data_IF_678369964889
#
_entry.id   IF_678369964889
#
_cell.length_a   1.000
_cell.length_b   1.000
_cell.length_c   1.000
_cell.angle_alpha   90.00
_cell.angle_beta   90.00
_cell.angle_gamma   90.00
#
_symmetry.space_group_name_H-M   'P 1'
#
loop_
_entity.id
_entity.type
_entity.pdbx_description
1 polymer ?
#
# COMPACT_ATOMS: atom_id res chain seq x y z
N UNK A 1 58.24 -18.01 -69.72
CA UNK A 1 57.59 -18.57 -68.31
C UNK A 1 56.99 -17.85 -67.44
N UNK A 2 56.04 -16.59 -67.35
CA UNK A 2 55.59 -16.03 -66.13
C UNK A 2 54.21 -16.64 -65.57
N UNK A 3 54.71 -16.59 -64.05
CA UNK A 3 53.59 -16.70 -63.15
C UNK A 3 53.14 -15.35 -62.75
N UNK A 4 51.65 -15.49 -63.36
CA UNK A 4 50.41 -14.26 -62.53
C UNK A 4 49.64 -15.11 -61.49
N UNK A 5 50.09 -14.30 -60.04
CA UNK A 5 49.96 -14.45 -58.97
C UNK A 5 48.35 -13.49 -58.72
N UNK A 6 47.25 -13.97 -59.14
CA UNK A 6 46.00 -12.87 -58.53
C UNK A 6 46.01 -13.02 -57.09
N UNK A 7 45.50 -12.33 -56.83
CA UNK A 7 45.42 -11.70 -55.36
C UNK A 7 44.00 -11.47 -55.23
N UNK A 8 43.61 -12.35 -54.32
CA UNK A 8 41.80 -12.21 -54.15
C UNK A 8 41.31 -11.48 -53.06
N UNK A 9 40.85 -10.43 -53.46
CA UNK A 9 40.33 -9.49 -51.95
C UNK A 9 38.88 -9.86 -51.96
N UNK A 10 39.11 -10.76 -50.69
CA UNK A 10 37.72 -10.98 -49.96
C UNK A 10 37.03 -10.28 -48.60
N UNK A 11 36.68 -9.21 -49.58
CA UNK A 11 35.32 -8.39 -48.81
C UNK A 11 34.65 -9.44 -47.70
N UNK A 12 35.18 -8.74 -46.49
CA UNK A 12 34.66 -9.31 -45.75
C UNK A 12 33.62 -8.09 -44.78
N UNK A 13 32.41 -8.11 -45.18
CA UNK A 13 31.01 -7.16 -45.06
C UNK A 13 30.81 -7.03 -43.65
N UNK A 14 31.52 -6.75 -42.88
CA UNK A 14 30.54 -6.71 -40.99
C UNK A 14 29.67 -5.99 -41.18
N UNK A 15 28.26 -6.74 -40.77
CA UNK A 15 27.13 -6.39 -40.60
C UNK A 15 27.46 -5.92 -39.08
N UNK A 16 27.28 -4.73 -38.87
CA UNK A 16 27.19 -4.54 -37.22
C UNK A 16 25.76 -4.21 -37.02
N UNK A 17 25.14 -5.25 -36.26
CA UNK A 17 23.48 -5.48 -35.54
C UNK A 17 23.51 -4.25 -34.67
N UNK A 18 23.11 -3.11 -35.08
CA UNK A 18 23.10 -2.11 -33.85
C UNK A 18 21.53 -3.02 -33.16
N UNK A 19 21.98 -3.46 -31.80
CA UNK A 19 21.08 -3.70 -31.46
C UNK A 19 20.46 -2.58 -30.58
N UNK A 20 19.73 -1.69 -31.17
CA UNK A 20 18.54 -0.80 -30.28
C UNK A 20 17.92 -1.43 -29.11
N UNK A 21 18.72 -1.06 -28.23
CA UNK A 21 18.42 -1.18 -26.52
C UNK A 21 16.99 -0.37 -26.49
N UNK A 22 15.73 -0.24 -27.00
CA UNK A 22 15.12 -0.18 -26.46
C UNK A 22 14.73 0.84 -25.51
N UNK A 23 15.44 1.84 -25.01
CA UNK A 23 14.95 2.88 -23.89
C UNK A 23 13.61 3.50 -23.77
N UNK A 24 12.97 2.26 -22.81
CA UNK A 24 11.78 1.89 -22.00
C UNK A 24 11.34 3.60 -22.05
N UNK A 25 10.62 4.16 -22.42
CA UNK A 25 10.26 5.25 -21.73
C UNK A 25 9.74 5.16 -20.31
N UNK A 26 9.95 4.95 -19.48
CA UNK A 26 9.56 4.79 -18.07
C UNK A 26 8.68 6.11 -17.50
N UNK A 27 8.46 5.68 -15.99
CA UNK A 27 7.72 7.10 -15.50
C UNK A 27 6.81 7.55 -16.29
N UNK A 28 7.22 8.78 -16.18
CA UNK A 28 5.88 10.23 -16.55
C UNK A 28 5.78 10.43 -18.12
N UNK A 29 6.90 9.85 -18.63
CA UNK A 29 6.83 9.80 -19.85
C UNK A 29 5.89 8.79 -21.48
N UNK A 30 5.86 7.46 -20.49
CA UNK A 30 4.91 6.81 -20.93
C UNK A 30 3.54 6.70 -20.45
N UNK A 31 2.70 8.06 -20.03
CA UNK A 31 2.04 8.82 -20.78
C UNK A 31 1.52 9.32 -21.68
N UNK A 32 2.57 9.82 -22.63
CA UNK A 32 2.58 10.58 -23.91
C UNK A 32 1.95 9.97 -24.73
N UNK A 33 0.62 10.96 -25.06
CA UNK A 33 -0.42 10.56 -25.97
C UNK A 33 -1.42 9.15 -26.13
N UNK A 34 -1.89 9.24 -24.58
CA UNK A 34 -2.57 8.59 -23.91
C UNK A 34 -3.62 9.32 -23.29
N UNK A 35 -4.84 9.23 -23.18
CA UNK A 35 -6.18 9.82 -23.14
C UNK A 35 -6.97 9.30 -22.25
N UNK A 36 -8.34 10.02 -22.06
CA UNK A 36 -9.18 9.66 -20.88
C UNK A 36 -9.10 8.88 -19.49
N UNK A 37 -10.43 8.02 -18.79
CA UNK A 37 -10.08 7.98 -17.35
C UNK A 37 -9.50 6.63 -17.02
N UNK A 38 -8.73 6.77 -16.02
CA UNK A 38 -8.31 6.19 -15.11
C UNK A 38 -9.37 6.04 -13.75
N UNK A 39 -9.66 4.96 -13.92
CA UNK A 39 -10.90 4.49 -12.09
C UNK A 39 -9.62 3.48 -11.32
N UNK A 40 -9.75 4.09 -10.10
CA UNK A 40 -9.19 3.39 -8.82
C UNK A 40 -9.85 3.12 -7.51
N UNK A 41 -10.22 1.97 -7.27
CA UNK A 41 -10.47 2.42 -5.89
C UNK A 41 -9.94 0.76 -4.91
N UNK A 42 -10.55 1.06 -3.72
CA UNK A 42 -10.14 0.28 -2.65
C UNK A 42 -9.30 0.58 -1.25
N UNK A 43 -7.89 -0.09 -1.42
CA UNK A 43 -7.48 -0.30 -0.14
C UNK A 43 -7.20 1.52 0.50
N UNK A 44 -7.52 2.23 1.58
CA UNK A 44 -7.21 3.13 1.98
C UNK A 44 -6.27 4.13 2.12
N UNK A 45 -5.24 2.84 2.47
CA UNK A 45 -3.80 2.95 2.76
C UNK A 45 -2.72 3.40 1.56
N UNK A 46 -3.47 3.13 0.63
CA UNK A 46 -2.87 3.77 -1.04
C UNK A 46 -2.97 4.91 -1.01
N UNK A 47 -4.05 5.85 -0.79
CA UNK A 47 -4.70 6.94 -1.46
C UNK A 47 -3.45 8.19 -0.99
N UNK A 48 -2.55 7.83 0.01
CA UNK A 48 -2.02 8.56 -0.41
C UNK A 48 -1.11 8.71 -1.15
N UNK A 49 -0.48 7.90 -2.12
CA UNK A 49 0.57 7.36 -2.88
C UNK A 49 -0.50 7.46 -4.12
N UNK A 50 -1.60 6.96 -4.17
CA UNK A 50 -2.36 7.02 -5.40
C UNK A 50 -2.53 8.83 -5.86
N UNK A 51 -2.53 9.78 -4.64
CA UNK A 51 -3.65 10.53 -5.20
C UNK A 51 -2.03 11.80 -5.42
N UNK A 52 -1.21 10.94 -4.88
CA UNK A 52 0.03 11.96 -5.36
C UNK A 52 0.72 11.78 -6.91
N UNK A 53 0.41 10.76 -7.21
CA UNK A 53 1.02 10.50 -8.36
C UNK A 53 -0.25 10.77 -9.41
N UNK A 54 -1.50 10.64 -9.21
CA UNK A 54 -2.48 10.96 -10.17
C UNK A 54 -2.33 12.74 -10.27
N UNK A 55 -1.77 13.86 -9.33
CA UNK A 55 -2.12 14.88 -9.48
C UNK A 55 -0.61 15.02 -10.45
N UNK A 56 0.51 14.59 -10.53
CA UNK A 56 1.91 14.80 -11.50
C UNK A 56 1.21 14.40 -12.62
N UNK A 57 0.78 13.05 -12.45
CA UNK A 57 -0.08 12.40 -13.93
C UNK A 57 -0.92 13.94 -14.63
N UNK A 58 -2.10 14.03 -13.94
CA UNK A 58 -2.67 14.91 -15.04
C UNK A 58 -2.11 16.02 -14.75
N UNK A 59 -1.83 16.44 -13.95
CA UNK A 59 -0.60 18.29 -14.06
C UNK A 59 -0.22 18.49 -15.46
N UNK A 60 0.71 16.97 -16.25
CA UNK A 60 1.05 16.78 -17.27
C UNK A 60 0.61 16.68 -18.18
N UNK A 61 -0.16 15.80 -18.26
CA UNK A 61 -1.23 15.39 -19.53
C UNK A 61 -2.51 15.61 -19.04
N UNK A 62 -3.55 16.50 -19.46
CA UNK A 62 -4.55 16.69 -18.84
C UNK A 62 -5.69 16.57 -19.80
N UNK A 63 -5.33 15.89 -20.67
CA UNK A 63 -6.16 14.52 -21.17
C UNK A 63 -6.60 13.56 -20.84
N UNK A 64 -5.69 13.54 -19.42
CA UNK A 64 -6.30 11.90 -18.59
C UNK A 64 -7.03 12.44 -16.93
N UNK A 65 -8.04 11.71 -16.99
CA UNK A 65 -8.86 12.02 -16.07
C UNK A 65 -8.43 10.70 -14.98
N UNK A 66 -8.13 10.83 -13.62
CA UNK A 66 -7.94 9.96 -12.49
C UNK A 66 -8.80 10.12 -11.44
N UNK A 67 -9.28 9.15 -11.16
CA UNK A 67 -10.67 8.68 -10.40
C UNK A 67 -10.29 7.72 -9.02
N UNK A 68 -9.64 7.98 -7.97
CA UNK A 68 -9.71 7.44 -7.01
C UNK A 68 -10.37 7.60 -5.54
N UNK A 69 -11.00 6.53 -5.02
CA UNK A 69 -11.87 5.91 -4.48
C UNK A 69 -11.73 4.63 -3.06
N UNK A 70 -12.01 4.80 -1.94
CA UNK A 70 -11.62 4.22 -0.87
C UNK A 70 -12.48 2.73 -0.52
N UNK A 71 -12.96 2.38 0.46
CA UNK A 71 -14.15 1.35 0.53
C UNK A 71 -13.20 -0.11 1.02
N UNK A 72 -11.82 0.16 1.24
CA UNK A 72 -11.03 -1.11 1.65
C UNK A 72 -10.86 -2.11 0.82
N UNK A 73 -9.88 -3.31 0.92
CA UNK A 73 -9.48 -4.05 0.28
C UNK A 73 -10.26 -4.94 -0.84
N UNK A 74 -11.29 -5.25 0.19
CA UNK A 74 -12.47 -6.27 -0.21
C UNK A 74 -13.13 -5.25 -1.24
N UNK A 75 -13.64 -4.24 -1.48
CA UNK A 75 -13.97 -3.23 -2.22
C UNK A 75 -13.35 -3.39 -3.62
N UNK A 76 -12.17 -2.91 -3.07
CA UNK A 76 -11.03 -2.91 -4.71
C UNK A 76 -10.85 -4.23 -5.22
N UNK A 77 -10.84 -5.06 -4.32
CA UNK A 77 -10.41 -6.83 -5.05
C UNK A 77 -12.16 -7.26 -6.14
N UNK A 78 -12.96 -6.39 -5.38
CA UNK A 78 -14.53 -6.99 -5.92
C UNK A 78 -14.78 -6.11 -7.34
N UNK A 79 -14.98 -4.76 -7.09
CA UNK A 79 -14.84 -3.87 -8.29
C UNK A 79 -13.94 -4.29 -9.51
N UNK A 80 -12.92 -4.26 -9.25
CA UNK A 80 -11.80 -4.68 -10.63
C UNK A 80 -12.26 -6.12 -10.77
N UNK A 81 -12.50 -6.90 -10.50
CA UNK A 81 -12.78 -8.21 -10.63
C UNK A 81 -14.14 -8.09 -11.26
N UNK A 82 -15.16 -7.37 -11.13
CA UNK A 82 -16.21 -7.15 -11.82
C UNK A 82 -16.26 -6.17 -13.04
N UNK A 83 -14.85 -5.49 -13.10
CA UNK A 83 -14.66 -4.63 -14.13
C UNK A 83 -15.02 -2.94 -13.92
N UNK A 84 -15.74 -2.96 -12.97
CA UNK A 84 -16.46 -1.45 -12.68
C UNK A 84 -15.46 -0.32 -12.35
N UNK A 85 -13.92 -0.92 -12.13
CA UNK A 85 -12.73 0.18 -12.23
C UNK A 85 -11.52 -0.67 -12.97
N UNK A 86 -10.76 -0.11 -12.69
CA UNK A 86 -9.69 -0.28 -13.74
C UNK A 86 -8.04 -0.68 -13.11
N UNK A 87 -8.10 -0.58 -11.84
CA UNK A 87 -7.11 -0.82 -11.14
C UNK A 87 -7.73 -0.95 -9.22
N UNK A 88 -7.79 -2.37 -8.72
CA UNK A 88 -8.41 -2.57 -7.47
C UNK A 88 -7.42 -2.35 -6.39
N UNK A 89 -7.04 -1.98 -5.49
CA UNK A 89 -5.99 -1.62 -4.52
C UNK A 89 -6.55 -2.56 -3.25
N UNK A 90 -5.46 -3.27 -2.76
CA UNK A 90 -5.58 -3.85 -1.78
C UNK A 90 -4.45 -3.93 -0.68
N UNK A 91 -4.51 -3.98 0.66
CA UNK A 91 -3.65 -3.90 1.94
C UNK A 91 -3.47 -5.44 2.41
N UNK A 92 -3.99 -6.29 1.68
CA UNK A 92 -3.67 -7.74 1.87
C UNK A 92 -3.85 -8.30 0.25
N UNK A 93 -2.63 -9.49 0.05
CA UNK A 93 -2.88 -10.41 -0.66
C UNK A 93 -4.36 -10.75 -1.03
N UNK A 94 -5.01 -10.74 -2.11
CA UNK A 94 -5.99 -11.32 -2.86
C UNK A 94 -5.87 -13.00 -2.31
N UNK A 95 -7.13 -13.94 -1.91
CA UNK A 95 -7.13 -15.20 -1.48
C UNK A 95 -7.02 -15.74 -2.67
N UNK A 96 -6.39 -17.20 -2.77
CA UNK A 96 -6.24 -17.33 -4.45
C UNK A 96 -7.99 -17.88 -5.05
N UNK A 97 -8.51 -17.60 -4.11
CA UNK A 97 -10.38 -18.04 -4.69
C UNK A 97 -10.50 -16.84 -5.21
N UNK A 98 -10.28 -15.75 -4.76
CA UNK A 98 -10.61 -14.22 -5.34
C UNK A 98 -9.74 -14.33 -6.44
N UNK A 99 -8.27 -14.30 -6.78
CA UNK A 99 -7.43 -14.24 -7.99
C UNK A 99 -8.04 -15.55 -8.92
N UNK A 100 -8.45 -16.19 -9.13
CA UNK A 100 -8.97 -17.53 -9.35
C UNK A 100 -10.61 -16.91 -10.49
N UNK A 101 -11.40 -16.63 -9.32
CA UNK A 101 -12.94 -16.07 -9.71
C UNK A 101 -12.94 -15.12 -10.26
N UNK A 102 -11.87 -13.78 -10.27
CA UNK A 102 -11.53 -12.47 -10.90
C UNK A 102 -10.83 -12.29 -12.32
N UNK A 103 -10.17 -13.56 -12.37
CA UNK A 103 -9.14 -13.23 -12.93
C UNK A 103 -7.67 -12.20 -12.76
N UNK A 104 -7.47 -12.35 -11.59
CA UNK A 104 -6.48 -11.20 -11.39
C UNK A 104 -4.79 -11.39 -11.14
N UNK A 105 -4.44 -9.96 -12.10
CA UNK A 105 -3.21 -9.95 -11.55
C UNK A 105 -2.51 -9.01 -10.35
N UNK A 106 -1.32 -8.99 -9.60
CA UNK A 106 -1.41 -8.56 -8.67
C UNK A 106 0.17 -8.18 -8.79
N UNK A 107 -0.34 -6.63 -8.72
CA UNK A 107 1.22 -6.07 -8.44
C UNK A 107 1.21 -5.22 -7.12
N UNK A 108 2.22 -6.11 -6.38
CA UNK A 108 2.96 -5.57 -5.07
C UNK A 108 3.79 -4.65 -5.27
N UNK A 109 3.82 -3.30 -5.13
CA UNK A 109 4.45 -1.97 -5.42
C UNK A 109 5.23 -1.63 -3.76
N UNK A 110 4.49 -2.07 -2.49
CA UNK A 110 5.09 -1.50 -1.33
C UNK A 110 4.93 -2.42 -0.38
N UNK A 111 5.27 -2.24 0.49
CA UNK A 111 5.58 -2.49 2.17
C UNK A 111 4.92 -1.87 2.99
N UNK A 112 4.21 -1.84 4.16
CA UNK A 112 3.65 -1.14 5.14
C UNK A 112 3.43 -2.12 6.30
N UNK A 113 3.48 -0.69 7.30
CA UNK A 113 3.10 -1.46 8.56
C UNK A 113 1.62 -1.16 8.73
N UNK A 114 1.29 -2.00 9.70
CA UNK A 114 0.33 -1.16 10.42
C UNK A 114 0.18 -1.16 12.23
N UNK A 115 -0.09 -0.17 12.43
CA UNK A 115 0.62 0.36 14.03
C UNK A 115 -0.67 0.46 14.93
N UNK A 116 -0.42 0.11 16.15
CA UNK A 116 -1.54 0.47 17.03
C UNK A 116 -1.33 1.59 17.23
N UNK A 117 -2.09 2.87 17.40
CA UNK A 117 -2.08 4.50 17.24
C UNK A 117 -3.35 4.77 18.57
N UNK A 118 -2.73 5.60 19.11
CA UNK A 118 -3.16 6.65 20.84
C UNK A 118 -3.17 8.31 20.30
N UNK A 119 -4.04 8.36 21.22
CA UNK A 119 -4.07 10.48 20.91
C UNK A 119 -2.31 10.89 21.32
N UNK A 120 -1.88 11.52 20.98
CA UNK A 120 -0.89 11.80 21.89
C UNK A 120 -0.63 12.60 23.07
N UNK A 121 -1.02 12.55 24.08
CA UNK A 121 -1.37 12.87 25.34
C UNK A 121 -1.45 11.50 26.15
N UNK A 122 -1.54 10.92 25.97
CA UNK A 122 -1.69 9.27 26.22
C UNK A 122 -0.15 9.13 26.31
N UNK A 123 0.27 8.77 28.13
CA UNK A 123 1.46 8.84 28.24
C UNK A 123 2.14 7.16 28.00
N UNK A 124 1.08 5.96 27.35
CA UNK A 124 1.50 4.64 26.98
C UNK A 124 2.29 4.87 25.72
N UNK A 125 3.16 4.46 25.47
CA UNK A 125 4.20 4.16 24.11
C UNK A 125 4.33 2.74 24.09
N UNK A 126 4.18 2.00 24.33
CA UNK A 126 4.71 0.07 24.32
C UNK A 126 3.16 -0.34 24.95
N UNK A 127 2.95 -1.09 24.27
CA UNK A 127 1.92 -2.32 25.01
C UNK A 127 2.74 -3.67 24.70
N UNK A 128 2.57 -4.58 24.95
CA UNK A 128 2.30 -6.34 24.98
C UNK A 128 1.41 -6.65 23.91
N UNK A 129 1.82 -7.36 22.94
CA UNK A 129 0.96 -8.38 22.05
C UNK A 129 -0.39 -8.82 22.81
N UNK A 130 0.15 -9.17 24.06
CA UNK A 130 -1.21 -9.89 24.90
C UNK A 130 -1.90 -8.66 25.63
N UNK A 131 -1.87 -7.26 25.91
CA UNK A 131 -1.93 -6.24 26.04
C UNK A 131 -3.10 -6.00 25.08
N UNK A 132 -3.00 -5.70 24.03
CA UNK A 132 -3.46 -5.35 22.61
C UNK A 132 -4.83 -6.12 22.47
N UNK A 133 -4.09 -7.33 22.15
CA UNK A 133 -5.28 -8.41 22.27
C UNK A 133 -6.24 -8.44 23.49
N UNK A 134 -5.97 -7.91 24.54
CA UNK A 134 -7.01 -8.03 26.29
C UNK A 134 -7.68 -6.54 26.12
N UNK A 135 -7.15 -5.09 24.94
CA UNK A 135 -8.29 -4.09 25.16
C UNK A 135 -8.70 -4.41 24.07
N UNK A 136 -8.15 -4.70 22.93
CA UNK A 136 -9.67 -5.49 21.72
C UNK A 136 -10.48 -5.77 21.81
N UNK A 137 -10.02 -7.19 23.43
CA UNK A 137 -11.44 -8.00 23.08
C UNK A 137 -11.95 -7.81 24.37
N UNK A 138 -11.67 -6.32 25.22
CA UNK A 138 -12.46 -5.80 25.93
C UNK A 138 -12.60 -6.32 27.07
N UNK A 139 -10.83 -7.20 27.43
CA UNK A 139 -10.77 -8.07 29.32
C UNK A 139 -10.05 -6.73 29.74
N UNK A 140 -9.65 -5.64 29.30
CA UNK A 140 -8.80 -4.29 29.54
C UNK A 140 -9.78 -3.18 29.46
N UNK A 141 -10.27 -2.50 30.31
CA UNK A 141 -11.11 -1.59 29.68
C UNK A 141 -10.42 -0.10 30.29
N UNK A 142 -9.49 0.13 31.05
CA UNK A 142 -8.91 0.89 31.62
C UNK A 142 -7.29 1.63 31.36
N UNK A 143 -7.02 2.86 30.94
CA UNK A 143 -5.92 2.85 30.84
C UNK A 143 -4.80 2.60 31.56
N UNK A 144 -5.28 2.55 32.83
CA UNK A 144 -4.82 2.49 34.45
C UNK A 144 -4.08 0.68 34.43
N UNK A 145 -4.71 0.11 33.67
CA UNK A 145 -4.51 -1.37 33.93
C UNK A 145 -3.11 -1.85 32.90
N UNK A 146 -2.77 -0.82 32.66
CA UNK A 146 -1.86 -0.89 31.44
C UNK A 146 -0.53 -0.17 31.24
N UNK A 147 -0.63 1.25 32.61
CA UNK A 147 0.18 2.46 33.03
C UNK A 147 -0.22 3.52 32.09
N UNK A 148 -1.13 3.51 31.89
CA UNK A 148 -1.54 5.14 31.47
C UNK A 148 -2.67 5.55 32.71
N UNK A 149 -3.57 6.93 32.56
CA UNK A 149 -4.22 7.19 33.24
C UNK A 149 -5.41 6.73 33.79
N UNK A 150 -6.29 7.22 34.60
CA UNK A 150 -7.53 6.32 35.35
C UNK A 150 -8.77 7.09 33.97
N UNK A 151 -8.71 6.49 33.26
CA UNK A 151 -9.58 6.60 31.79
C UNK A 151 -10.10 5.53 31.51
N UNK A 152 -11.62 5.03 31.01
CA UNK A 152 -11.75 3.81 30.11
C UNK A 152 -11.36 4.35 28.58
N UNK A 153 -10.96 3.23 28.23
CA UNK A 153 -10.63 3.10 26.43
C UNK A 153 -11.31 2.85 25.45
N UNK A 154 -11.42 4.21 25.07
CA UNK A 154 -12.68 3.96 23.10
C UNK A 154 -11.81 3.15 22.43
N UNK A 155 -12.25 2.04 21.99
CA UNK A 155 -11.69 1.46 20.95
C UNK A 155 -12.47 1.17 19.79
N UNK A 156 -11.79 2.04 18.99
CA UNK A 156 -11.62 2.34 17.20
C UNK A 156 -11.43 0.90 16.40
N UNK A 157 -12.22 0.24 15.72
CA UNK A 157 -11.99 -0.49 14.42
C UNK A 157 -12.37 -0.21 13.14
N UNK A 158 -12.58 -1.06 12.11
CA UNK A 158 -12.64 -1.12 10.82
C UNK A 158 -14.27 -2.48 10.58
N UNK A 159 -14.33 -2.23 9.25
CA UNK A 159 -15.27 -2.93 8.96
C UNK A 159 -14.60 -4.41 8.47
N UNK A 160 -14.91 -5.14 7.82
CA UNK A 160 -14.84 -6.40 7.54
C UNK A 160 -14.03 -6.33 6.23
N UNK A 161 -14.16 -5.62 4.96
CA UNK A 161 -13.60 -5.06 3.55
C UNK A 161 -12.15 -4.37 4.03
N UNK A 162 -12.13 -3.84 5.19
CA UNK A 162 -10.54 -3.77 5.67
C UNK A 162 -9.51 -4.39 5.54
N UNK A 163 -8.64 -4.21 4.33
CA UNK A 163 -7.57 -4.87 4.37
C UNK A 163 -6.38 -4.72 5.96
N UNK A 164 -6.56 -3.38 6.42
CA UNK A 164 -5.74 -3.00 7.27
C UNK A 164 -6.37 -3.92 8.77
N UNK A 165 -7.40 -3.60 8.44
CA UNK A 165 -8.35 -4.81 10.04
C UNK A 165 -7.77 -5.99 9.85
N UNK A 166 -7.74 -6.72 8.85
CA UNK A 166 -7.21 -8.17 8.11
C UNK A 166 -6.01 -8.38 8.41
N UNK A 167 -5.15 -7.32 8.27
CA UNK A 167 -3.49 -7.24 8.67
C UNK A 167 -3.76 -7.53 10.35
N UNK A 168 -4.22 -6.28 10.91
CA UNK A 168 -3.89 -6.35 12.46
C UNK A 168 -4.56 -7.31 12.99
N UNK A 169 -5.90 -7.29 13.28
CA UNK A 169 -6.77 -8.62 13.60
C UNK A 169 -5.50 -9.71 13.77
N UNK A 170 -5.03 -10.27 12.28
CA UNK A 170 -4.37 -11.67 12.01
C UNK A 170 -3.14 -11.81 12.69
N UNK A 171 -1.89 -10.47 13.07
CA UNK A 171 -1.09 -10.27 13.28
C UNK A 171 -0.88 -10.07 14.24
N UNK A 172 -1.29 -8.54 14.66
CA UNK A 172 -1.69 -8.42 16.15
C UNK A 172 -2.48 -8.81 16.87
N UNK A 173 -3.72 -9.20 17.13
CA UNK A 173 -4.80 -9.74 17.71
C UNK A 173 -5.12 -11.14 17.58
N UNK A 174 -3.70 -11.81 16.99
CA UNK A 174 -3.83 -13.46 17.26
C UNK A 174 -4.97 -14.16 16.37
N UNK A 175 -5.95 -13.80 15.82
CA UNK A 175 -7.18 -13.84 15.10
C UNK A 175 -8.52 -13.13 16.42
N UNK A 176 -7.79 -13.13 17.51
CA UNK A 176 -8.68 -12.98 19.10
C UNK A 176 -10.05 -12.23 18.42
N UNK A 177 -11.06 -11.93 19.33
CA UNK A 177 -12.42 -11.34 19.17
C UNK A 177 -11.36 -9.76 19.51
N UNK A 178 -12.70 -8.89 18.59
CA UNK A 178 -12.72 -7.66 19.00
C UNK A 178 -14.16 -6.91 19.75
N UNK A 179 -14.39 -6.14 20.72
CA UNK A 179 -15.76 -5.85 21.28
C UNK A 179 -16.79 -5.54 20.49
N UNK A 180 -17.86 -5.61 20.70
CA UNK A 180 -19.02 -5.51 19.88
C UNK A 180 -19.58 -4.10 19.86
N UNK A 181 -19.01 -3.33 21.16
CA UNK A 181 -19.05 -2.00 21.30
C UNK A 181 -17.73 -0.98 20.73
N UNK A 182 -16.77 -1.69 20.08
CA UNK A 182 -15.58 -1.04 19.58
C UNK A 182 -16.45 -0.38 18.04
N UNK A 183 -16.48 1.49 18.18
CA UNK A 183 -16.54 2.19 16.95
C UNK A 183 -15.83 1.65 15.60
N UNK A 184 -16.82 1.53 14.44
CA UNK A 184 -16.26 1.22 13.73
C UNK A 184 -16.43 2.37 12.48
N UNK A 185 -14.97 3.36 12.40
CA UNK A 185 -15.02 3.72 11.11
C UNK A 185 -14.29 3.37 9.57
N UNK A 186 -14.68 3.62 8.88
CA UNK A 186 -14.67 3.83 7.10
C UNK A 186 -12.92 3.66 6.49
N UNK A 187 -12.49 4.27 7.34
CA UNK A 187 -10.81 4.46 6.36
C UNK A 187 -9.20 4.57 7.23
N UNK A 188 -8.53 4.38 7.25
CA UNK A 188 -6.90 5.11 7.46
C UNK A 188 -6.97 6.41 8.03
N UNK A 189 -7.61 7.38 7.67
CA UNK A 189 -8.07 8.52 7.56
C UNK A 189 -8.89 8.83 8.69
N UNK A 190 -10.01 8.52 8.70
CA UNK A 190 -11.13 8.45 9.24
C UNK A 190 -10.70 7.98 10.97
N UNK A 191 -10.05 6.81 10.64
CA UNK A 191 -9.26 6.46 12.18
C UNK A 191 -8.34 7.06 12.82
N UNK A 192 -7.48 7.85 11.48
CA UNK A 192 -6.53 8.87 12.39
C UNK A 192 -6.95 10.12 13.14
N UNK A 193 -8.24 10.42 12.13
CA UNK A 193 -9.06 11.91 13.13
C UNK A 193 -9.53 11.00 14.64
N UNK A 194 -10.33 10.05 14.44
CA UNK A 194 -11.32 9.21 15.80
C UNK A 194 -10.05 9.36 16.69
N UNK A 195 -8.62 9.09 16.28
CA UNK A 195 -7.38 8.66 17.68
C UNK A 195 -7.27 9.79 18.12
N UNK A 196 -6.92 11.15 16.81
CA UNK A 196 -6.41 12.19 17.23
C UNK A 196 -7.59 13.38 18.01
N UNK A 197 -8.86 13.03 17.79
CA UNK A 197 -9.77 13.99 18.56
C UNK A 197 -10.29 13.20 20.20
N UNK A 198 -9.97 12.18 20.35
CA UNK A 198 -10.05 11.63 21.64
C UNK A 198 -8.82 10.79 22.50
N UNK A 199 -8.54 11.46 23.29
CA UNK A 199 -7.43 11.42 24.11
C UNK A 199 -7.67 10.02 25.23
N UNK A 200 -9.08 9.29 25.37
CA UNK A 200 -8.83 8.03 25.92
C UNK A 200 -9.33 6.89 24.42
N UNK A 201 -8.78 7.56 23.17
CA UNK A 201 -9.18 5.92 22.10
C UNK A 201 -7.46 5.55 22.02
N UNK A 202 -8.03 4.07 21.65
CA UNK A 202 -7.15 2.95 21.02
C UNK A 202 -7.67 2.92 19.32
N UNK A 203 -6.80 2.83 18.11
CA UNK A 203 -7.06 2.45 17.03
C UNK A 203 -6.03 1.36 16.28
N UNK A 204 -5.56 1.35 15.15
CA UNK A 204 -4.75 0.70 14.30
C UNK A 204 -4.60 1.68 13.12
N UNK A 205 -4.03 1.97 12.39
CA UNK A 205 -3.22 2.66 10.98
C UNK A 205 -2.25 1.78 10.40
N UNK A 206 -2.10 2.80 8.49
CA UNK A 206 -1.10 1.96 8.14
C UNK A 206 0.04 3.46 9.13
N UNK A 207 1.03 3.01 9.09
CA UNK A 207 2.35 3.79 9.54
C UNK A 207 2.46 4.75 8.25
N UNK A 208 2.50 4.40 7.15
CA UNK A 208 2.21 5.60 6.07
C UNK A 208 1.13 6.99 6.89
N UNK A 209 0.24 6.97 7.71
CA UNK A 209 -0.82 7.67 7.98
C UNK A 209 -0.28 8.24 9.54
N UNK A 210 0.54 7.92 9.98
CA UNK A 210 1.01 8.65 11.45
C UNK A 210 1.98 9.65 10.85
N UNK A 211 1.81 10.44 12.01
CA UNK A 211 1.81 11.85 12.04
C UNK A 211 1.94 12.37 13.37
N UNK A 212 2.14 13.55 13.50
CA UNK A 212 2.38 14.61 15.31
C UNK A 212 0.79 14.01 15.80
N UNK A 213 -0.06 14.16 15.06
CA UNK A 213 -1.45 14.15 15.28
C UNK A 213 -2.02 12.83 15.62
N UNK A 214 -1.03 11.63 15.99
CA UNK A 214 -1.33 10.83 16.75
C UNK A 214 0.16 9.84 17.11
N UNK A 215 0.05 9.40 18.33
CA UNK A 215 1.49 8.31 18.86
C UNK A 215 0.80 6.59 18.20
N UNK A 216 2.00 6.52 17.34
CA UNK A 216 1.90 4.92 17.29
C UNK A 216 3.04 4.42 18.25
N UNK A 217 2.24 3.27 18.76
CA UNK A 217 2.77 2.60 19.88
C UNK A 217 3.60 1.53 19.49
N UNK A 218 5.04 0.85 20.03
CA UNK A 218 5.88 -0.16 20.08
C UNK A 218 4.86 -1.40 20.49
N UNK A 219 5.54 -2.56 19.80
CA UNK A 219 4.31 -3.67 19.78
C UNK A 219 5.47 -4.76 20.73
N UNK A 220 5.08 -4.96 21.93
CA UNK A 220 6.63 -6.11 22.55
C UNK A 220 7.73 -5.35 22.60
N UNK A 221 7.70 -4.14 22.79
CA UNK A 221 9.34 -3.40 22.78
C UNK A 221 9.43 -2.58 21.16
N UNK A 222 9.02 -3.23 20.02
CA UNK A 222 9.33 -3.20 18.86
C UNK A 222 8.40 -1.68 17.91
N UNK A 223 9.15 -0.86 18.21
CA UNK A 223 8.07 0.21 17.38
C UNK A 223 8.30 0.11 15.80
N UNK A 224 6.46 0.38 15.26
CA UNK A 224 6.36 0.33 13.82
C UNK A 224 7.44 1.42 12.99
N UNK A 225 8.40 1.64 13.12
CA UNK A 225 9.33 2.29 12.34
C UNK A 225 8.97 1.30 10.84
N UNK A 226 9.82 2.46 9.78
CA UNK A 226 10.05 1.27 8.60
C UNK A 226 11.27 0.64 8.58
N UNK A 227 12.16 0.76 9.41
CA UNK A 227 13.49 0.18 9.32
C UNK A 227 12.99 -1.17 10.35
N UNK A 228 12.30 -1.30 10.94
CA UNK A 228 11.98 -2.38 12.04
C UNK A 228 10.55 -3.42 10.99
N UNK A 229 9.83 -2.58 9.81
CA UNK A 229 9.01 -3.09 9.26
C UNK A 229 9.87 -3.75 8.29
N UNK A 230 11.22 -2.94 7.90
CA UNK A 230 11.92 -3.52 6.25
C UNK A 230 12.89 -5.25 6.91
N UNK A 231 13.15 -4.54 8.41
CA UNK A 231 14.32 -5.61 8.90
C UNK A 231 13.50 -7.34 8.90
N UNK A 232 11.78 -6.54 8.63
CA UNK A 232 10.92 -7.90 10.06
C UNK A 232 10.55 -8.21 11.31
N UNK A 233 11.91 -6.95 12.26
CA UNK A 233 11.81 -6.94 13.45
C UNK A 233 9.83 -6.34 13.91
N UNK A 234 9.36 -5.83 12.96
CA UNK A 234 7.96 -5.45 13.65
C UNK A 234 7.40 -6.49 12.61
N UNK A 235 6.48 -7.02 13.60
CA UNK A 235 6.15 -8.22 12.95
C UNK A 235 5.05 -7.66 11.62
N UNK A 236 4.04 -6.82 12.29
CA UNK A 236 3.00 -6.02 11.80
C UNK A 236 2.59 -5.36 10.28
N UNK A 237 3.16 -6.25 9.15
CA UNK A 237 3.63 -5.75 7.87
C UNK A 237 2.84 -6.00 7.12
N UNK A 238 2.36 -5.53 5.84
CA UNK A 238 1.92 -6.42 5.10
C UNK A 238 2.55 -5.91 2.92
N UNK A 239 1.91 -6.25 2.58
CA UNK A 239 1.74 -5.68 0.99
C UNK A 239 1.20 -5.10 0.35
N UNK A 240 1.24 -4.06 -0.37
CA UNK A 240 0.11 -2.98 -0.56
C UNK A 240 0.34 -3.24 -2.25
N UNK A 241 -0.69 -3.87 -2.79
CA UNK A 241 -1.19 -4.54 -3.92
C UNK A 241 -2.17 -3.45 -4.69
N UNK A 242 -1.66 -3.26 -6.03
CA UNK A 242 -3.02 -2.46 -7.53
C UNK A 242 -3.13 -4.05 -8.11
N UNK A 243 -4.48 -4.21 -7.64
CA UNK A 243 -4.59 -5.36 -9.21
C UNK A 243 -5.40 -5.40 -10.15
N UNK A 244 -5.41 -5.89 -11.12
CA UNK A 244 -5.97 -5.56 -12.47
C UNK A 244 -6.80 -6.89 -12.94
N UNK A 245 -7.94 -6.83 -13.63
CA UNK A 245 -8.46 -7.92 -14.33
C UNK A 245 -7.70 -8.37 -15.13
N UNK A 246 -7.20 -9.13 -15.79
CA UNK A 246 -6.11 -9.70 -16.89
C UNK A 246 -4.84 -8.51 -17.18
N UNK A 247 -5.15 -8.68 -18.25
CA UNK A 247 -4.15 -7.46 -18.98
C UNK A 247 -4.87 -6.00 -18.53
N UNK A 248 -4.10 -4.89 -18.04
CA UNK A 248 -4.82 -3.59 -17.88
C UNK A 248 -4.72 -2.96 -19.41
N UNK A 249 -5.41 -1.95 -19.34
CA UNK A 249 -5.27 -0.66 -20.23
C UNK A 249 -4.05 -0.41 -20.59
N UNK A 250 -3.68 0.09 -21.61
CA UNK A 250 -2.22 0.99 -21.82
C UNK A 250 -2.34 2.09 -20.74
N UNK A 251 -3.50 2.81 -20.23
CA UNK A 251 -3.56 3.86 -19.15
C UNK A 251 -2.67 3.68 -17.95
N UNK A 252 -3.44 2.05 -17.62
CA UNK A 252 -3.86 1.36 -16.48
C UNK A 252 -2.13 1.18 -16.30
N UNK A 253 -1.65 -0.01 -17.41
CA UNK A 253 -0.52 -0.30 -17.52
C UNK A 253 0.83 0.51 -16.97
N UNK A 254 0.19 2.08 -17.92
CA UNK A 254 1.23 3.44 -17.46
C UNK A 254 1.46 3.47 -16.22
N UNK A 255 0.57 3.55 -15.26
CA UNK A 255 -0.06 3.72 -14.25
C UNK A 255 0.30 2.75 -12.88
N UNK A 256 0.69 1.52 -13.20
CA UNK A 256 1.00 0.49 -13.07
C UNK A 256 2.49 0.92 -12.96
N UNK A 257 3.19 1.09 -14.09
CA UNK A 257 4.88 1.13 -14.68
C UNK A 257 5.23 2.38 -13.54
N UNK A 258 4.61 3.32 -13.18
CA UNK A 258 5.33 4.41 -12.77
C UNK A 258 5.04 3.89 -10.96
N UNK A 259 4.56 3.29 -10.80
CA UNK A 259 4.66 2.94 -9.11
C UNK A 259 6.04 2.24 -8.97
N UNK A 260 7.04 1.31 -10.13
CA UNK A 260 7.72 0.84 -9.77
C UNK A 260 9.10 1.97 -9.95
N UNK A 261 9.27 3.01 -11.55
CA UNK A 261 9.62 4.04 -11.77
C UNK A 261 10.32 4.53 -10.60
N UNK A 262 11.47 5.04 -10.84
CA UNK A 262 12.52 6.08 -9.83
C UNK A 262 11.50 7.23 -8.80
N UNK A 263 10.62 7.78 -10.09
CA UNK A 263 9.87 8.80 -9.71
C UNK A 263 8.40 8.58 -8.85
N UNK A 264 8.16 7.43 -9.17
CA UNK A 264 7.11 6.65 -8.31
C UNK A 264 7.70 5.57 -6.88
N UNK A 265 8.75 5.34 -6.79
CA UNK A 265 9.28 5.13 -5.73
C UNK A 265 9.87 6.38 -5.15
N UNK A 266 10.26 7.19 -5.13
CA UNK A 266 10.50 8.19 -4.48
C UNK A 266 9.01 9.00 -3.47
N UNK A 267 8.39 8.62 -4.80
CA UNK A 267 6.80 9.23 -3.98
C UNK A 267 6.31 8.39 -3.20
N UNK A 268 6.45 6.77 -3.46
CA UNK A 268 6.29 5.71 -2.01
C UNK A 268 6.95 5.86 -1.01
N UNK A 269 8.24 6.44 -0.90
CA UNK A 269 8.95 7.09 0.23
C UNK A 269 8.55 7.66 0.43
N UNK A 270 8.47 9.10 0.38
CA UNK A 270 8.09 10.18 0.60
C UNK A 270 6.82 10.11 1.92
N UNK A 271 5.99 9.24 1.24
CA UNK A 271 4.79 8.87 2.15
C UNK A 271 4.46 7.83 3.17
N UNK A 272 5.56 7.58 3.57
CA UNK A 272 6.01 6.27 4.74
C UNK A 272 5.88 4.97 4.18
N UNK A 273 5.95 4.67 3.13
CA UNK A 273 6.22 3.21 2.82
C UNK A 273 7.55 2.45 2.14
N UNK A 274 8.06 1.61 2.22
CA UNK A 274 8.84 1.00 1.65
C UNK A 274 8.80 0.24 -0.01
N UNK A 275 9.29 0.87 -1.14
CA UNK A 275 8.95 0.57 -2.45
C UNK A 275 9.58 -0.52 -2.42
N UNK A 276 8.59 -1.82 -3.06
CA UNK A 276 8.96 -2.85 -3.71
C UNK A 276 9.70 -2.86 -5.04
N UNK A 277 10.53 -4.45 -5.22
CA UNK A 277 10.60 -4.64 -6.34
C UNK A 277 9.93 -5.14 -6.91
N UNK A 278 9.71 -5.35 -8.55
CA UNK A 278 8.74 -6.21 -9.85
C UNK A 278 8.84 -7.20 -9.35
#
# INVERSE_FOLDING_TARGET
MAYRRGFLFICVLSCILAVTTGVHAGGYDAFKGLEGTLRISGGTAHIPVMKALAREVMTRYPAIRITIAGGGSGVGIKQVGEGLVDIGNSGRRPTDQEISAYGLRLHRWAVDGVAAVVHPENPVRSLTSRQVQDIFAGRVTNWKEVGGPDRAIHVFTRDEASGTRHVFWKKALGKGAIRKDADVVPSNGAMKTAVATDPAAIGYISVGYVDETVQALALDGVEPSLENVRSGRYPVARGLYSNTKGQPSALAQAFLDLLFAPEGRRIIASKGYIPADR
#
